data_IF_975719235229
#
_entry.id   IF_975719235229
#
_cell.length_a   1.000
_cell.length_b   1.000
_cell.length_c   1.000
_cell.angle_alpha   90.00
_cell.angle_beta   90.00
_cell.angle_gamma   90.00
#
_symmetry.space_group_name_H-M   'P 1'
#
loop_
_entity.id
_entity.type
_entity.pdbx_description
1 polymer ?
#
# COMPACT_ATOMS: atom_id res chain seq x y z
N UNK A 1 13.81 -6.24 -18.27
CA UNK A 1 14.51 -6.06 -17.26
C UNK A 1 16.40 -5.83 -16.96
N UNK A 2 16.61 -4.60 -16.68
CA UNK A 2 17.95 -4.07 -17.11
C UNK A 2 18.73 -3.69 -15.37
N UNK A 3 19.58 -5.00 -15.87
CA UNK A 3 20.64 -5.20 -14.69
C UNK A 3 21.48 -3.92 -14.91
N UNK A 4 21.64 -3.34 -13.46
CA UNK A 4 22.87 -2.13 -13.81
C UNK A 4 23.91 -2.44 -12.67
N UNK A 5 25.16 -2.83 -13.54
CA UNK A 5 26.32 -2.71 -12.96
C UNK A 5 27.38 -2.06 -12.67
N UNK A 6 27.01 -2.20 -10.59
CA UNK A 6 27.79 -1.11 -9.89
C UNK A 6 29.75 -1.52 -9.99
N UNK A 7 30.46 -0.28 -10.23
CA UNK A 7 31.97 -1.24 -10.39
C UNK A 7 32.50 -1.41 -8.79
N UNK A 8 31.62 -1.45 -7.86
CA UNK A 8 31.91 -2.08 -6.21
C UNK A 8 31.82 -3.66 -6.33
N UNK A 9 31.50 -4.58 -7.32
CA UNK A 9 31.12 -5.76 -7.45
C UNK A 9 30.20 -6.12 -7.00
N UNK A 10 29.24 -5.50 -6.42
CA UNK A 10 27.50 -6.31 -5.89
C UNK A 10 26.79 -5.68 -6.73
N UNK A 11 25.71 -6.84 -7.26
CA UNK A 11 24.27 -6.79 -8.05
C UNK A 11 23.32 -5.82 -7.37
N UNK A 12 23.50 -4.84 -7.80
CA UNK A 12 22.29 -4.20 -7.12
C UNK A 12 21.12 -4.51 -8.12
N UNK A 13 20.06 -5.30 -7.66
CA UNK A 13 18.89 -5.55 -8.48
C UNK A 13 18.38 -3.83 -7.73
N UNK A 14 17.46 -3.40 -9.07
CA UNK A 14 16.72 -2.69 -8.78
C UNK A 14 15.24 -3.05 -8.96
N UNK A 15 14.92 -3.95 -7.33
CA UNK A 15 13.80 -4.10 -6.96
C UNK A 15 12.93 -3.53 -7.27
N UNK A 16 12.33 -3.88 -8.47
CA UNK A 16 10.84 -3.03 -8.40
C UNK A 16 10.06 -3.63 -6.86
N UNK A 17 9.50 -2.50 -6.06
CA UNK A 17 9.11 -2.42 -5.01
C UNK A 17 7.96 -2.93 -5.04
N UNK A 18 7.58 -4.65 -5.04
CA UNK A 18 6.68 -5.05 -5.36
C UNK A 18 5.28 -4.75 -4.17
N UNK A 19 4.95 -3.45 -3.62
CA UNK A 19 4.36 -3.22 -2.96
C UNK A 19 2.82 -4.40 -2.24
N UNK A 20 2.97 -4.79 -0.69
CA UNK A 20 1.65 -5.78 -0.88
C UNK A 20 0.82 -4.55 0.02
N UNK A 21 0.12 -4.41 -0.18
CA UNK A 21 -1.61 -4.12 0.61
C UNK A 21 -1.62 -5.32 1.28
N UNK A 22 -1.96 -4.51 2.99
CA UNK A 22 -2.54 -5.44 3.94
C UNK A 22 -3.64 -4.39 4.28
N UNK A 23 -4.20 -4.75 5.29
CA UNK A 23 -5.80 -4.03 5.64
C UNK A 23 -5.56 -3.08 6.78
N UNK A 24 -5.92 -2.19 7.14
CA UNK A 24 -5.40 -0.61 8.14
C UNK A 24 -4.16 0.05 7.36
N UNK A 25 -3.44 -0.55 6.83
CA UNK A 25 -2.13 -0.12 6.50
C UNK A 25 -2.52 1.58 6.01
N UNK A 26 -1.01 2.37 6.55
CA UNK A 26 -1.44 3.50 5.43
C UNK A 26 -0.64 3.83 4.63
N UNK A 27 -1.08 4.18 3.39
CA UNK A 27 -0.38 4.40 1.76
C UNK A 27 -0.38 6.05 1.86
N UNK A 28 0.67 6.67 0.94
CA UNK A 28 1.01 7.83 -0.05
C UNK A 28 1.11 7.44 -1.03
N UNK A 29 -0.20 8.26 -1.58
CA UNK A 29 -0.79 8.16 -3.21
C UNK A 29 0.44 9.27 -4.27
N UNK A 30 0.57 8.82 -5.27
CA UNK A 30 1.59 10.27 -6.15
C UNK A 30 0.14 11.36 -6.14
N UNK A 31 0.45 12.82 -6.02
CA UNK A 31 -0.42 13.40 -6.07
C UNK A 31 -1.43 13.80 -5.22
N UNK A 32 -1.44 12.81 -3.81
CA UNK A 32 -1.99 12.70 -2.42
C UNK A 32 -1.38 13.18 -1.30
N UNK A 33 -1.10 14.43 -0.54
CA UNK A 33 -0.19 14.88 0.23
C UNK A 33 -0.39 14.37 1.67
N UNK A 34 -1.57 13.99 2.01
CA UNK A 34 -1.61 13.33 2.90
C UNK A 34 -1.60 11.73 2.74
N UNK A 35 -0.93 10.84 4.04
CA UNK A 35 -1.75 9.46 4.21
C UNK A 35 -2.94 9.25 4.23
N UNK A 36 -3.27 8.30 3.25
CA UNK A 36 -4.46 7.34 3.12
C UNK A 36 -4.67 6.02 3.88
N UNK A 37 -5.29 5.59 4.31
CA UNK A 37 -5.62 3.87 4.88
C UNK A 37 -6.49 2.99 3.90
N UNK A 38 -5.45 2.38 4.00
CA UNK A 38 -6.39 0.82 3.11
C UNK A 38 -6.77 0.47 4.04
N UNK A 39 -8.08 0.05 3.47
CA UNK A 39 -9.38 -0.95 3.66
C UNK A 39 -9.87 -1.76 2.53
N UNK A 40 -9.12 -2.85 2.94
CA UNK A 40 -9.86 -4.13 2.35
C UNK A 40 -11.05 -4.09 2.25
N UNK A 41 -11.67 -4.62 0.70
CA UNK A 41 -13.07 -4.94 0.70
C UNK A 41 -13.60 -5.98 1.17
N UNK A 42 -14.71 -6.08 1.54
CA UNK A 42 -15.70 -6.73 2.45
C UNK A 42 -16.10 -7.98 1.30
N UNK A 43 -16.77 -7.74 0.11
CA UNK A 43 -17.24 -8.23 -0.59
C UNK A 43 -16.83 -9.11 -1.54
N UNK A 44 -14.94 -8.83 -1.86
CA UNK A 44 -14.35 -8.95 -2.41
C UNK A 44 -12.54 -9.05 -1.99
N UNK A 45 -11.83 -10.20 -1.11
CA UNK A 45 -11.01 -10.14 -0.41
C UNK A 45 -9.39 -9.73 -1.19
N UNK A 46 -9.81 -9.63 -2.53
CA UNK A 46 -8.42 -9.52 -3.37
C UNK A 46 -8.50 -7.96 -3.86
N UNK A 47 -9.67 -6.77 -3.30
CA UNK A 47 -9.90 -5.93 -3.37
C UNK A 47 -9.30 -4.70 -2.47
N UNK A 48 -8.56 -3.15 -2.37
CA UNK A 48 -8.47 -2.89 -1.08
C UNK A 48 -8.85 -1.62 -1.57
N UNK A 49 -9.62 -0.75 -0.89
CA UNK A 49 -10.02 0.73 -1.21
C UNK A 49 -9.03 1.81 0.00
N UNK A 50 -8.61 2.80 -1.01
CA UNK A 50 -7.81 3.87 -0.92
C UNK A 50 -7.96 5.15 -0.87
N UNK A 51 -8.65 5.88 -0.83
CA UNK A 51 -8.69 7.36 -0.91
C UNK A 51 -10.21 7.42 -2.04
N UNK A 52 -10.87 6.18 -2.41
CA UNK A 52 -11.77 5.86 -3.41
C UNK A 52 -11.96 5.43 -4.64
N UNK A 53 -10.38 4.88 -4.57
CA UNK A 53 -9.77 3.72 -5.48
C UNK A 53 -9.57 2.65 -5.50
N UNK A 54 -9.75 1.77 -6.28
CA UNK A 54 -9.74 0.13 -6.26
C UNK A 54 -8.22 -0.40 -6.63
N UNK A 55 -7.62 -1.22 -5.74
CA UNK A 55 -6.34 -1.65 -5.81
C UNK A 55 -6.30 -2.97 -5.67
N UNK A 56 -5.67 -3.89 -6.64
CA UNK A 56 -5.17 -5.06 -6.05
C UNK A 56 -3.95 -5.49 -5.06
N UNK A 57 -3.84 -6.41 -4.55
CA UNK A 57 -2.82 -6.63 -3.39
C UNK A 57 -1.34 -6.54 -3.55
N UNK A 58 -0.95 -6.25 -5.15
CA UNK A 58 0.12 -5.55 -5.13
C UNK A 58 0.14 -4.47 -5.58
N UNK A 59 -1.05 -3.43 -5.29
CA UNK A 59 -0.60 -2.11 -5.33
C UNK A 59 -1.11 -1.31 -6.77
N UNK A 60 -1.95 -1.86 -7.34
CA UNK A 60 -1.90 -1.71 -8.97
C UNK A 60 -3.78 -1.48 -8.85
N UNK A 61 -3.99 -0.53 -9.91
CA UNK A 61 -5.41 -0.37 -10.60
C UNK A 61 -6.02 -1.56 -10.41
N UNK A 62 -7.06 -1.66 -9.44
CA UNK A 62 -7.73 -3.28 -10.40
C UNK A 62 -8.71 -2.68 -10.97
N UNK A 63 -9.48 -1.47 -11.87
CA UNK A 63 -10.00 -1.70 -12.93
C UNK A 63 -8.97 -0.72 -13.95
N UNK A 64 -8.71 -1.15 -15.26
CA UNK A 64 -8.17 -0.62 -16.11
C UNK A 64 -8.98 0.84 -16.76
N UNK A 65 -10.16 1.04 -16.58
CA UNK A 65 -11.18 2.11 -17.07
C UNK A 65 -10.59 3.38 -15.93
N UNK A 66 -10.01 3.13 -14.65
CA UNK A 66 -10.46 4.21 -13.62
C UNK A 66 -9.19 4.97 -13.45
N UNK A 67 -8.33 5.70 -13.55
CA UNK A 67 -6.98 6.01 -13.62
C UNK A 67 -6.41 6.44 -12.23
N UNK A 68 -6.61 5.20 -11.25
CA UNK A 68 -5.95 5.42 -9.97
C UNK A 68 -4.40 5.60 -9.58
N UNK A 69 -4.21 6.78 -8.77
CA UNK A 69 -2.86 7.49 -8.54
C UNK A 69 -1.95 6.32 -7.92
N UNK A 70 -0.48 5.96 -8.14
CA UNK A 70 -0.08 5.58 -8.23
C UNK A 70 0.60 5.32 -6.35
N UNK A 71 0.54 4.16 -6.05
CA UNK A 71 1.46 4.50 -4.56
C UNK A 71 2.41 4.42 -4.31
N UNK A 72 3.17 5.28 -3.91
CA UNK A 72 4.63 5.80 -3.61
C UNK A 72 5.38 5.19 -2.43
N UNK A 73 4.30 4.95 -1.39
CA UNK A 73 4.93 4.39 -0.19
C UNK A 73 3.99 4.42 0.76
N UNK A 74 4.13 2.62 1.28
CA UNK A 74 3.75 2.28 2.23
C UNK A 74 4.68 2.52 3.75
N UNK A 75 3.46 3.47 4.69
CA UNK A 75 4.07 4.00 6.01
C UNK A 75 4.48 2.66 6.80
N UNK A 76 5.35 2.55 7.60
CA UNK A 76 5.32 1.84 8.88
C UNK A 76 4.78 1.93 9.58
N UNK A 77 4.09 1.04 10.86
CA UNK A 77 3.61 1.63 12.15
C UNK A 77 3.76 3.09 13.16
N UNK A 78 5.41 2.63 12.80
CA UNK A 78 6.45 3.74 13.73
C UNK A 78 5.76 5.40 12.77
N UNK A 79 6.48 5.28 11.40
CA UNK A 79 5.97 6.82 10.82
C UNK A 79 4.33 6.49 10.71
N UNK A 80 3.29 5.98 10.55
CA UNK A 80 1.70 6.26 10.62
C UNK A 80 1.88 7.02 12.63
N UNK A 81 2.37 6.30 13.28
CA UNK A 81 2.48 7.25 14.55
C UNK A 81 2.98 8.65 14.83
N UNK A 82 4.30 8.67 14.07
CA UNK A 82 4.75 9.92 13.84
C UNK A 82 3.91 11.41 13.31
N UNK A 83 2.59 10.58 12.42
CA UNK A 83 1.75 11.45 11.82
C UNK A 83 0.66 11.33 12.36
N UNK A 84 0.61 11.30 13.34
CA UNK A 84 -0.21 11.06 14.71
C UNK A 84 -2.02 10.38 14.16
N UNK A 85 -1.72 9.20 13.12
CA UNK A 85 -2.59 8.45 12.03
C UNK A 85 -2.80 7.13 13.53
N UNK A 86 -4.05 6.94 13.64
CA UNK A 86 -4.89 5.67 13.96
C UNK A 86 -4.26 4.53 13.14
N UNK A 87 -3.58 3.78 14.10
CA UNK A 87 -2.79 2.71 14.18
C UNK A 87 -3.34 1.26 14.40
N UNK A 88 -4.94 1.70 15.03
CA UNK A 88 -5.71 0.48 15.41
C UNK A 88 -5.88 -0.27 14.21
N UNK A 89 -5.21 -1.67 14.10
CA UNK A 89 -5.94 -2.77 13.68
C UNK A 89 -7.72 -3.03 14.25
N UNK A 90 -8.49 -2.34 13.61
CA UNK A 90 -10.01 -2.64 14.17
C UNK A 90 -10.02 -4.27 14.22
N UNK A 91 -9.70 -5.16 15.54
CA UNK A 91 -9.70 -6.49 15.13
C UNK A 91 -11.13 -6.69 15.30
N UNK A 92 -11.69 -7.51 13.88
CA UNK A 92 -13.09 -7.59 14.33
C UNK A 92 -13.81 -8.03 15.57
N UNK A 93 -14.79 -7.46 15.98
CA UNK A 93 -15.56 -7.61 17.28
C UNK A 93 -15.83 -8.81 17.65
N UNK A 94 -15.70 -9.52 16.80
CA UNK A 94 -16.16 -11.01 16.40
C UNK A 94 -15.82 -11.71 17.17
N UNK A 95 -14.42 -11.64 17.68
CA UNK A 95 -13.89 -12.67 18.50
C UNK A 95 -13.53 -13.01 19.56
N UNK A 96 -14.61 -12.36 20.74
CA UNK A 96 -14.83 -12.34 21.73
C UNK A 96 -15.95 -12.63 22.10
N UNK A 97 -17.18 -13.62 21.39
CA UNK A 97 -18.46 -14.43 21.82
C UNK A 97 -18.18 -15.67 21.83
#
# INVERSE_FOLDING_TARGET
>A
MRDLWRGDGKWCRMGTMTIRLYDSAWVILRDLDAPQQVKKDRSNPAVFHIAGFHYDIDGRAYFIAEPAPQIVQMLSLQAAREFGLSTQYATPKELLA
#
